data_IF_650841863856
#
_entry.id   IF_650841863856
#
_cell.length_a   1.000
_cell.length_b   1.000
_cell.length_c   1.000
_cell.angle_alpha   90.00
_cell.angle_beta   90.00
_cell.angle_gamma   90.00
#
_symmetry.space_group_name_H-M   'P 1'
#
loop_
_entity.id
_entity.type
_entity.pdbx_description
1 polymer ?
#
# COMPACT_ATOMS: atom_id res chain seq x y z
N UNK A 1 20.59 8.83 0.64
CA UNK A 1 19.37 9.71 0.44
C UNK A 1 19.77 10.70 -0.75
N UNK A 2 21.00 10.59 -1.26
CA UNK A 2 21.15 11.34 -2.76
C UNK A 2 20.65 10.51 -3.83
N UNK A 3 20.97 9.13 -3.62
CA UNK A 3 20.87 7.97 -4.95
C UNK A 3 18.94 8.13 -5.04
N UNK A 4 18.12 8.11 -3.54
CA UNK A 4 16.90 8.11 -3.70
C UNK A 4 16.14 9.45 -4.65
N UNK A 5 16.63 10.55 -4.54
CA UNK A 5 16.28 11.86 -5.13
C UNK A 5 16.78 11.64 -6.36
N UNK A 6 17.84 10.88 -6.85
CA UNK A 6 18.12 10.56 -8.23
C UNK A 6 17.33 9.96 -8.72
N UNK A 7 16.43 8.65 -8.25
CA UNK A 7 15.56 7.88 -8.84
C UNK A 7 14.47 8.54 -9.08
N UNK A 8 14.02 9.47 -8.24
CA UNK A 8 13.02 10.29 -8.27
C UNK A 8 12.67 11.39 -9.20
N UNK A 9 13.57 11.36 -10.06
CA UNK A 9 13.88 12.46 -11.08
C UNK A 9 13.61 11.67 -12.18
N UNK A 10 14.24 10.06 -12.76
CA UNK A 10 13.62 9.39 -13.89
C UNK A 10 12.62 9.47 -14.28
N UNK A 11 12.64 9.66 -15.74
CA UNK A 11 11.46 9.76 -16.40
C UNK A 11 10.35 8.50 -15.78
N UNK A 12 10.46 7.33 -15.33
CA UNK A 12 9.54 6.74 -15.33
C UNK A 12 8.64 6.88 -14.26
N UNK A 13 9.64 7.35 -12.53
CA UNK A 13 9.07 7.73 -11.86
C UNK A 13 8.19 8.94 -12.29
N UNK A 14 8.24 9.80 -13.14
CA UNK A 14 7.62 11.22 -12.97
C UNK A 14 6.27 10.71 -13.40
N UNK A 15 6.55 9.81 -14.85
CA UNK A 15 5.39 9.22 -15.97
C UNK A 15 4.73 8.88 -14.83
N UNK A 16 4.80 7.66 -13.86
CA UNK A 16 3.92 6.99 -12.64
C UNK A 16 3.56 8.16 -11.81
N UNK A 17 3.95 9.10 -11.46
CA UNK A 17 4.00 10.05 -10.46
C UNK A 17 2.87 10.65 -11.19
N UNK A 18 2.95 10.94 -12.14
CA UNK A 18 1.55 11.43 -13.11
C UNK A 18 0.44 10.92 -13.34
N UNK A 19 0.54 9.80 -13.43
CA UNK A 19 -0.85 8.30 -13.49
C UNK A 19 -1.52 8.50 -12.32
N UNK A 20 -0.75 8.69 -11.42
CA UNK A 20 -1.66 8.25 -10.24
C UNK A 20 -1.69 9.59 -9.68
N UNK A 21 -1.63 10.72 -9.47
CA UNK A 21 -2.06 11.76 -9.49
C UNK A 21 -3.55 12.17 -10.28
N UNK A 22 -3.53 11.72 -11.39
CA UNK A 22 -4.88 11.92 -12.56
C UNK A 22 -5.66 10.75 -11.84
N UNK A 23 -5.41 9.71 -11.43
CA UNK A 23 -6.16 8.51 -11.22
C UNK A 23 -6.87 9.24 -9.75
N UNK A 24 -6.29 8.89 -9.25
CA UNK A 24 -6.30 9.69 -8.10
C UNK A 24 -7.28 11.31 -7.09
N UNK A 25 -7.23 12.26 -8.41
CA UNK A 25 -7.29 13.31 -8.44
C UNK A 25 -8.50 13.72 -7.31
N UNK A 26 -8.25 15.11 -6.54
CA UNK A 26 -9.18 14.98 -5.55
C UNK A 26 -9.75 14.19 -3.88
N UNK A 27 -8.09 13.25 -3.83
CA UNK A 27 -8.30 12.47 -2.80
C UNK A 27 -7.39 12.49 -1.71
N UNK A 28 -7.77 12.39 -0.86
CA UNK A 28 -6.17 12.13 -0.03
C UNK A 28 -5.65 10.74 -0.26
N UNK A 29 -4.82 10.72 -0.17
CA UNK A 29 -3.99 9.54 -0.61
C UNK A 29 -2.81 9.13 0.51
N UNK A 30 -3.61 7.75 1.07
CA UNK A 30 -2.97 6.60 2.06
C UNK A 30 -1.92 6.08 1.51
N UNK A 31 -0.83 5.90 1.49
CA UNK A 31 0.16 4.78 1.03
C UNK A 31 0.59 3.17 2.34
N UNK A 32 0.21 2.18 2.10
CA UNK A 32 1.31 1.28 2.72
C UNK A 32 2.25 0.49 2.08
N UNK A 33 3.31 0.77 2.77
CA UNK A 33 4.35 -0.44 1.88
C UNK A 33 4.78 -1.79 2.56
N UNK A 34 4.52 -2.45 2.78
CA UNK A 34 5.04 -3.47 3.33
C UNK A 34 5.66 -5.04 3.05
N UNK A 35 6.08 -5.68 3.55
CA UNK A 35 6.54 -7.11 3.25
C UNK A 35 5.26 -8.21 3.30
N UNK A 36 4.81 -8.93 2.33
CA UNK A 36 4.38 -9.83 2.48
C UNK A 36 4.32 -11.03 3.43
N UNK A 37 3.88 -10.71 4.48
CA UNK A 37 3.77 -11.45 5.92
C UNK A 37 3.03 -11.12 7.20
N UNK A 38 3.05 -12.35 7.39
CA UNK A 38 2.17 -12.46 8.84
C UNK A 38 2.25 -11.17 9.91
N UNK A 39 3.55 -10.62 10.02
CA UNK A 39 3.65 -9.27 11.09
C UNK A 39 4.09 -8.09 10.65
N UNK A 40 3.38 -7.79 8.63
CA UNK A 40 3.44 -6.20 8.35
C UNK A 40 1.88 -5.74 9.44
N UNK A 41 0.84 -6.60 10.48
CA UNK A 41 0.48 -5.97 10.22
C UNK A 41 -1.19 -5.13 9.02
N UNK A 42 -0.83 -5.71 7.72
CA UNK A 42 -1.34 -5.39 6.72
C UNK A 42 -3.09 -5.58 6.87
N UNK A 43 -3.76 -6.62 7.13
CA UNK A 43 -4.95 -7.10 7.55
C UNK A 43 -5.67 -6.30 8.86
N UNK A 44 -4.59 -6.07 9.75
CA UNK A 44 -5.12 -5.29 10.71
C UNK A 44 -5.52 -3.36 10.13
N UNK A 45 -4.64 -3.22 9.26
CA UNK A 45 -4.32 -1.81 8.80
C UNK A 45 -5.72 -1.70 8.20
N UNK A 46 -6.18 -2.82 6.59
CA UNK A 46 -7.22 -2.61 6.23
C UNK A 46 -8.59 -2.83 6.92
N UNK A 47 -8.60 -3.48 8.12
CA UNK A 47 -9.65 -3.35 9.21
C UNK A 47 -9.73 -1.86 9.65
N UNK A 48 -8.83 -1.46 10.31
CA UNK A 48 -9.18 0.14 11.05
C UNK A 48 -9.46 0.94 9.82
N UNK A 49 -8.57 0.58 8.22
CA UNK A 49 -9.16 1.94 7.17
C UNK A 49 -10.50 1.73 7.37
N UNK A 50 -11.31 0.05 7.12
CA UNK A 50 -12.66 -0.03 7.14
C UNK A 50 -13.37 0.57 8.40
N UNK A 51 -12.99 0.32 9.39
CA UNK A 51 -13.65 1.08 10.87
C UNK A 51 -13.56 2.73 10.61
N UNK A 52 -12.80 3.06 9.84
CA UNK A 52 -12.56 4.71 9.69
C UNK A 52 -13.64 5.17 8.82
N UNK A 53 -13.98 4.44 7.81
CA UNK A 53 -14.82 4.58 6.98
C UNK A 53 -16.42 4.55 7.22
N UNK A 54 -16.40 3.87 8.40
CA UNK A 54 -18.05 3.24 9.21
C UNK A 54 -18.03 4.28 9.64
N UNK A 55 -17.31 4.69 10.78
CA UNK A 55 -17.35 6.09 11.75
C UNK A 55 -17.35 7.63 11.46
N UNK A 56 -16.95 7.48 9.82
CA UNK A 56 -16.48 8.90 9.15
C UNK A 56 -17.05 8.49 7.90
N UNK A 57 -18.40 8.26 7.61
CA UNK A 57 -18.94 8.75 6.16
C UNK A 57 -18.92 9.46 5.56
N UNK A 58 -18.13 10.70 6.07
CA UNK A 58 -17.94 12.22 5.29
C UNK A 58 -16.77 11.97 4.49
N UNK A 59 -15.78 11.08 5.12
CA UNK A 59 -14.63 10.57 4.47
C UNK A 59 -14.74 9.70 2.95
N UNK A 60 -15.79 8.85 2.63
CA UNK A 60 -16.03 8.49 1.27
C UNK A 60 -15.71 9.04 0.46
N UNK A 61 -15.51 9.11 -0.61
CA UNK A 61 -15.30 9.64 -2.24
C UNK A 61 -14.37 10.08 -1.69
N UNK A 62 -13.48 10.45 -0.62
CA UNK A 62 -12.51 11.92 0.06
C UNK A 62 -10.93 11.01 -0.41
N UNK A 63 -10.70 9.74 0.55
CA UNK A 63 -9.78 9.22 1.01
C UNK A 63 -9.45 7.92 0.04
N UNK A 64 -8.37 7.27 -0.17
CA UNK A 64 -7.93 5.85 -0.62
C UNK A 64 -6.70 5.73 0.13
N UNK A 65 -6.85 4.14 -0.07
CA UNK A 65 -5.79 3.01 0.74
C UNK A 65 -4.92 2.85 -0.64
N UNK A 66 -3.97 2.73 -0.68
CA UNK A 66 -2.76 2.05 -1.74
C UNK A 66 -2.21 1.53 -1.23
N UNK A 67 -2.21 -0.07 -0.93
CA UNK A 67 -1.46 -1.27 0.03
C UNK A 67 -0.41 -1.84 -1.03
N UNK A 68 0.93 -1.79 -1.09
CA UNK A 68 1.90 -2.50 -1.95
C UNK A 68 2.02 -3.57 -0.54
N UNK A 69 2.48 -4.48 -1.34
CA UNK A 69 2.78 -5.46 -0.49
C UNK A 69 4.01 -6.54 -1.13
N UNK A 70 5.45 -6.31 -0.85
CA UNK A 70 6.51 -6.79 -1.70
C UNK A 70 7.16 -8.11 -0.89
N UNK A 71 7.10 -8.84 -2.04
CA UNK A 71 7.36 -10.22 -2.09
C UNK A 71 8.86 -10.66 -2.12
N UNK A 72 9.75 -9.32 -2.31
CA UNK A 72 11.01 -9.45 -2.55
C UNK A 72 11.94 -9.70 -1.57
N UNK A 73 11.82 -10.28 -0.55
CA UNK A 73 12.49 -10.23 0.68
C UNK A 73 12.72 -11.72 0.99
N UNK A 74 13.79 -12.86 0.63
CA UNK A 74 14.71 -14.31 0.64
C UNK A 74 14.16 -14.59 2.33
N UNK A 75 14.02 -13.44 3.22
CA UNK A 75 14.11 -13.60 4.75
C UNK A 75 13.23 -13.53 5.48
N UNK A 76 11.75 -13.70 4.59
CA UNK A 76 10.69 -14.15 5.39
C UNK A 76 10.57 -15.39 6.49
N UNK A 77 10.12 -15.84 7.64
CA UNK A 77 9.80 -16.70 8.43
C UNK A 77 8.16 -17.06 7.52
N UNK A 78 7.88 -17.05 6.62
CA UNK A 78 6.54 -17.43 5.83
C UNK A 78 6.87 -17.99 4.61
N UNK A 79 6.41 -19.28 4.82
CA UNK A 79 6.37 -20.74 3.64
C UNK A 79 5.34 -19.38 2.26
N UNK A 80 5.91 -19.47 1.15
CA UNK A 80 5.34 -19.19 0.30
C UNK A 80 3.92 -19.66 -0.01
N UNK A 81 3.29 -20.08 0.90
CA UNK A 81 1.31 -20.88 0.26
C UNK A 81 1.05 -19.91 1.41
N UNK A 82 1.84 -19.89 2.52
CA UNK A 82 1.27 -18.68 3.75
C UNK A 82 1.02 -17.32 3.25
N UNK A 83 2.28 -17.14 2.13
CA UNK A 83 1.78 -16.15 1.79
C UNK A 83 0.90 -15.88 0.45
N UNK A 84 0.90 -17.02 -0.24
CA UNK A 84 -0.31 -16.94 -1.25
C UNK A 84 -1.58 -16.37 -0.83
N UNK A 85 -1.70 -17.55 0.57
CA UNK A 85 -3.24 -17.16 1.58
C UNK A 85 -2.92 -16.34 1.91
N UNK A 86 -2.09 -15.20 2.24
CA UNK A 86 -1.88 -14.23 2.78
C UNK A 86 -2.82 -13.22 2.51
N UNK A 87 -2.49 -12.87 0.56
CA UNK A 87 -2.31 -12.09 -0.42
C UNK A 87 -3.83 -12.63 -0.71
N UNK A 88 -4.54 -13.77 -0.75
CA UNK A 88 -5.80 -13.91 -0.99
C UNK A 88 -6.52 -13.44 0.17
N UNK A 89 -6.07 -13.54 1.46
CA UNK A 89 -7.13 -12.77 2.54
C UNK A 89 -6.99 -11.45 2.41
N UNK A 90 -6.26 -10.63 2.00
CA UNK A 90 -5.81 -9.13 1.79
C UNK A 90 -6.97 -8.62 1.10
N UNK A 91 -6.37 -9.24 -0.58
CA UNK A 91 -7.12 -8.93 -1.20
C UNK A 91 -8.83 -9.05 -1.47
N UNK A 92 -9.19 -10.10 -0.63
CA UNK A 92 -10.95 -10.34 -0.27
C UNK A 92 -11.20 -9.61 0.52
N UNK A 93 -10.72 -8.64 1.72
CA UNK A 93 -10.95 -8.20 2.46
C UNK A 93 -10.73 -5.92 1.60
N UNK A 94 -9.80 -6.07 0.86
CA UNK A 94 -10.07 -5.22 0.40
C UNK A 94 -11.75 -5.04 -0.87
N UNK A 95 -11.81 -6.17 -1.48
CA UNK A 95 -13.12 -6.27 -2.22
C UNK A 95 -14.32 -6.18 -1.42
N UNK A 96 -13.85 -6.86 -0.21
CA UNK A 96 -15.27 -6.34 0.90
C UNK A 96 -15.72 -4.93 1.13
N UNK A 97 -14.45 -3.98 1.15
CA UNK A 97 -13.78 -2.84 1.35
C UNK A 97 -15.09 -1.93 0.59
N UNK A 98 -14.27 -2.21 -0.74
CA UNK A 98 -14.52 -1.48 -1.77
C UNK A 98 -16.05 -2.11 -2.68
N UNK A 99 -16.53 -2.89 -2.51
CA UNK A 99 -18.04 -3.74 -2.89
C UNK A 99 -18.39 -2.66 -1.84
N UNK A 100 -18.55 -2.55 -0.38
CA UNK A 100 -19.30 -2.10 0.41
C UNK A 100 -19.98 -0.60 0.29
N UNK A 101 -18.55 -0.07 0.07
CA UNK A 101 -18.08 1.81 0.41
C UNK A 101 -17.45 2.68 -0.79
N UNK A 102 -17.31 1.84 -2.22
CA UNK A 102 -16.81 2.17 -3.05
C UNK A 102 -15.28 2.16 -3.31
N UNK A 103 -14.52 2.31 -4.17
CA UNK A 103 -13.10 1.84 -4.95
C UNK A 103 -12.06 3.05 -3.33
N UNK A 104 -12.34 2.50 -2.76
CA UNK A 104 -11.73 2.94 -1.33
C UNK A 104 -9.61 2.30 -0.98
N UNK A 105 -9.90 1.29 -1.45
CA UNK A 105 -8.48 0.62 -0.92
C UNK A 105 -8.03 -0.25 -2.47
N UNK A 106 -6.61 0.05 -3.15
CA UNK A 106 -6.11 -0.31 -4.33
C UNK A 106 -4.87 -1.12 -3.64
N UNK A 107 -5.33 -2.55 -3.64
CA UNK A 107 -4.15 -3.48 -3.11
C UNK A 107 -3.08 -3.76 -4.35
N UNK A 108 -2.15 -4.27 -4.03
CA UNK A 108 -0.96 -4.74 -5.02
C UNK A 108 0.12 -5.72 -4.11
N UNK A 109 0.42 -7.06 -4.99
CA UNK A 109 1.00 -7.64 -3.84
C UNK A 109 1.85 -8.57 -5.01
N UNK A 110 3.30 -8.17 -4.75
CA UNK A 110 4.23 -9.38 -5.76
C UNK A 110 5.28 -8.51 -5.41
N UNK A 111 5.71 -8.63 -6.45
CA UNK A 111 7.24 -8.00 -7.38
C UNK A 111 7.27 -7.06 -7.75
N UNK A 112 7.20 -5.78 -6.88
CA UNK A 112 6.38 -4.28 -7.30
C UNK A 112 7.60 -3.55 -7.62
N UNK A 113 7.82 -2.85 -8.38
CA UNK A 113 9.31 -2.50 -9.11
C UNK A 113 9.84 -1.15 -8.11
N UNK A 114 10.68 -0.65 -8.19
CA UNK A 114 11.27 0.52 -6.96
C UNK A 114 10.37 1.87 -7.35
N UNK A 115 10.17 1.83 -9.11
CA UNK A 115 9.53 2.96 -9.49
C UNK A 115 7.98 2.90 -8.95
N UNK A 116 7.33 1.88 -9.01
CA UNK A 116 6.11 2.20 -8.11
C UNK A 116 5.72 2.36 -7.05
N UNK A 117 6.89 1.93 -5.98
CA UNK A 117 6.90 2.42 -4.81
C UNK A 117 7.21 3.64 -4.59
N UNK A 118 8.66 4.69 -4.88
CA UNK A 118 8.61 5.72 -5.08
C UNK A 118 7.63 6.83 -5.55
N UNK A 119 6.77 6.36 -6.42
CA UNK A 119 6.30 7.34 -7.32
C UNK A 119 4.30 7.67 -6.42
N UNK A 120 4.31 5.99 -5.83
CA UNK A 120 2.91 5.91 -5.06
C UNK A 120 3.30 6.88 -3.76
N UNK A 121 4.66 6.56 -3.38
CA UNK A 121 4.71 7.56 -1.69
C UNK A 121 5.18 8.73 -2.29
N UNK A 122 5.59 9.66 -3.47
CA UNK A 122 5.39 10.63 -3.86
C UNK A 122 4.11 11.42 -3.85
N UNK A 123 3.38 10.52 -4.37
CA UNK A 123 1.61 11.03 -4.63
C UNK A 123 0.90 10.86 -3.15
N UNK A 124 1.50 10.40 -2.66
CA UNK A 124 1.22 10.29 -1.18
C UNK A 124 0.83 11.47 0.06
N UNK A 125 -0.08 11.68 0.80
CA UNK A 125 -0.16 12.67 1.56
C UNK A 125 0.27 12.50 2.76
N UNK A 126 0.06 10.33 2.97
CA UNK A 126 0.66 9.90 4.25
C UNK A 126 1.29 8.39 4.03
N UNK A 127 2.48 8.06 4.99
CA UNK A 127 2.53 6.98 4.77
C UNK A 127 2.10 5.91 6.19
N UNK A 128 1.10 5.15 5.73
CA UNK A 128 0.83 4.26 6.99
C UNK A 128 1.37 3.09 7.15
N UNK A 129 2.59 2.45 8.35
CA UNK A 129 3.43 1.41 8.68
C UNK A 129 2.83 0.77 9.87
N UNK A 130 2.29 -0.18 9.71
CA UNK A 130 1.16 -0.69 11.60
C UNK A 130 2.17 -2.07 11.18
N UNK A 131 3.36 -2.48 10.97
CA UNK A 131 4.13 -3.67 11.38
C UNK A 131 4.15 -4.19 12.93
N UNK A 132 3.70 -5.27 13.16
CA UNK A 132 3.50 -6.05 14.02
C UNK A 132 4.71 -5.57 14.84
N UNK A 133 5.43 -6.26 14.36
CA UNK A 133 7.06 -6.45 14.63
C UNK A 133 7.88 -6.53 13.81
N UNK A 134 8.94 -5.46 13.91
CA UNK A 134 9.55 -5.14 12.65
C UNK A 134 10.95 -4.57 13.34
N UNK A 135 12.23 -4.80 12.74
CA UNK A 135 12.88 -3.98 13.16
C UNK A 135 13.31 -2.56 12.81
N UNK A 136 13.85 -2.93 11.44
CA UNK A 136 13.84 -1.36 9.99
C UNK A 136 12.68 -1.81 8.94
N UNK A 137 11.75 -1.50 8.65
CA UNK A 137 10.91 -1.37 7.58
C UNK A 137 11.62 -0.81 6.40
N UNK A 138 12.46 -1.28 5.83
CA UNK A 138 13.32 -1.06 4.51
C UNK A 138 12.45 -1.03 3.01
N UNK A 139 10.92 -1.81 3.41
CA UNK A 139 10.34 -2.28 2.17
C UNK A 139 9.92 -0.95 1.55
N UNK A 140 9.23 0.44 1.74
CA UNK A 140 9.25 1.76 1.45
C UNK A 140 10.55 2.51 0.04
N UNK A 141 11.86 1.56 0.65
CA UNK A 141 12.84 1.97 -0.41
C UNK A 141 13.44 1.20 -0.87
#
# INVERSE_FOLDING_TARGET
>A
FELIAAQMRSPEVLRRIKELKEKFAGKTIICGVDRLGRLSGILLKLRTFRQFLKVYPSYRNKVVLVQLAVSRTTTTHTSPENRITLAKRISALAKEINDSMGPHVYFYAGDIETEDRLATMAVSDMLLDTSLKDGLNLAPF
#
